data_IF_084873429345
#
_entry.id   IF_084873429345
#
_cell.length_a   1.000
_cell.length_b   1.000
_cell.length_c   1.000
_cell.angle_alpha   90.00
_cell.angle_beta   90.00
_cell.angle_gamma   90.00
#
_symmetry.space_group_name_H-M   'P 1'
#
loop_
_entity.id
_entity.type
_entity.pdbx_description
1 polymer ?
#
# COMPACT_ATOMS: atom_id res chain seq x y z
N UNK A 1 -12.29 -6.96 -64.56
CA UNK A 1 -11.22 -5.25 -64.73
C UNK A 1 -11.90 -4.74 -63.33
N UNK A 2 -11.89 -4.60 -62.06
CA UNK A 2 -9.73 -4.58 -62.09
C UNK A 2 -9.74 -3.18 -61.63
N UNK A 3 -9.29 -2.21 -60.43
CA UNK A 3 -8.46 -2.89 -59.43
C UNK A 3 -8.45 -1.94 -58.18
N UNK A 4 -8.45 -2.65 -57.13
CA UNK A 4 -7.67 -2.34 -56.00
C UNK A 4 -7.57 -1.26 -55.83
N UNK A 5 -7.68 -0.63 -54.65
CA UNK A 5 -7.59 0.68 -53.67
C UNK A 5 -6.46 0.34 -52.61
N UNK A 6 -5.18 0.09 -53.23
CA UNK A 6 -4.34 -0.39 -51.79
C UNK A 6 -3.89 0.54 -50.98
N UNK A 7 -3.89 0.07 -49.46
CA UNK A 7 -3.94 1.33 -48.20
C UNK A 7 -2.47 1.16 -47.97
N UNK A 8 -1.55 2.10 -47.58
CA UNK A 8 -0.02 1.99 -47.41
C UNK A 8 0.23 1.96 -46.35
N UNK A 9 1.11 1.62 -45.59
CA UNK A 9 1.67 1.24 -44.55
C UNK A 9 1.73 2.09 -42.91
N UNK A 10 1.71 1.52 -41.64
CA UNK A 10 2.09 1.87 -40.42
C UNK A 10 3.37 2.45 -40.77
N UNK A 11 3.69 3.57 -39.99
CA UNK A 11 5.09 3.65 -38.94
C UNK A 11 4.96 4.87 -38.51
N UNK A 12 4.42 5.25 -37.51
CA UNK A 12 4.66 6.09 -36.53
C UNK A 12 5.33 5.78 -34.99
N UNK A 13 6.36 5.84 -34.87
CA UNK A 13 7.29 5.46 -34.02
C UNK A 13 7.97 7.02 -33.76
N UNK A 14 7.45 7.30 -32.12
CA UNK A 14 7.72 8.90 -32.34
C UNK A 14 6.45 9.08 -30.75
N UNK A 15 6.79 8.78 -29.10
CA UNK A 15 6.22 9.40 -28.02
C UNK A 15 7.04 8.66 -27.11
N UNK A 16 8.06 9.55 -27.34
CA UNK A 16 8.79 10.33 -25.65
C UNK A 16 8.00 9.36 -24.70
N UNK A 17 9.16 8.71 -24.07
CA UNK A 17 8.76 8.13 -23.25
C UNK A 17 9.67 9.46 -21.82
N UNK A 18 8.91 10.16 -21.27
CA UNK A 18 9.41 10.87 -20.43
C UNK A 18 10.12 10.37 -19.67
N UNK A 19 10.91 10.77 -19.14
CA UNK A 19 12.33 10.08 -18.20
C UNK A 19 11.61 10.81 -16.64
N UNK A 20 11.82 9.23 -15.63
CA UNK A 20 12.02 9.12 -14.80
C UNK A 20 13.53 9.22 -14.20
N UNK A 21 13.83 10.10 -12.91
CA UNK A 21 15.07 10.20 -12.61
C UNK A 21 15.29 8.75 -11.75
N UNK A 22 15.77 7.41 -12.27
CA UNK A 22 15.95 6.17 -11.75
C UNK A 22 17.42 6.76 -10.58
N UNK A 23 17.68 7.35 -10.08
CA UNK A 23 18.60 7.19 -8.75
C UNK A 23 19.77 6.13 -9.34
N UNK A 24 20.85 7.11 -9.76
CA UNK A 24 22.14 5.89 -9.96
C UNK A 24 22.74 5.25 -8.75
N UNK A 25 21.88 5.59 -7.72
CA UNK A 25 22.80 5.44 -6.13
C UNK A 25 21.80 3.47 -6.01
N UNK A 26 21.29 3.11 -6.84
CA UNK A 26 20.58 1.13 -6.87
C UNK A 26 21.18 0.60 -7.63
N UNK A 27 21.92 0.84 -8.27
CA UNK A 27 22.68 -0.04 -9.00
C UNK A 27 23.84 -0.35 -8.75
N UNK A 28 24.89 0.39 -7.99
CA UNK A 28 26.12 0.31 -7.78
C UNK A 28 26.35 -0.49 -6.45
N UNK A 29 25.07 -0.41 -5.71
CA UNK A 29 25.23 -1.37 -4.37
C UNK A 29 25.23 -2.46 -4.55
N UNK A 30 23.70 -3.31 -5.30
CA UNK A 30 23.82 -4.48 -5.59
C UNK A 30 24.86 -5.55 -6.26
N UNK A 31 26.13 -4.91 -6.90
CA UNK A 31 26.96 -5.29 -7.38
C UNK A 31 28.22 -5.74 -6.06
N UNK A 32 28.29 -4.49 -4.97
CA UNK A 32 29.14 -5.08 -4.06
C UNK A 32 28.64 -6.23 -2.97
N UNK A 33 27.31 -6.55 -3.08
CA UNK A 33 26.82 -7.16 -2.13
C UNK A 33 26.87 -8.46 -2.43
N UNK A 34 27.42 -8.76 -4.27
CA UNK A 34 27.13 -10.13 -4.75
C UNK A 34 29.08 -10.71 -4.36
N UNK A 35 29.45 -10.33 -4.05
CA UNK A 35 31.40 -10.55 -4.07
C UNK A 35 31.68 -10.39 -2.17
N UNK A 36 30.81 -10.88 -1.60
CA UNK A 36 31.19 -10.66 -0.01
C UNK A 36 31.37 -12.49 0.47
N UNK A 37 32.38 -12.75 0.95
CA UNK A 37 32.49 -13.88 1.15
C UNK A 37 31.67 -14.07 2.51
N UNK A 38 31.22 -15.28 2.79
CA UNK A 38 30.37 -15.06 4.43
C UNK A 38 31.13 -14.83 5.65
N UNK A 39 32.21 -14.84 5.60
CA UNK A 39 32.97 -14.18 6.82
C UNK A 39 32.80 -12.83 7.01
N UNK A 40 32.36 -11.89 6.21
CA UNK A 40 31.76 -9.99 6.00
C UNK A 40 30.64 -10.32 6.86
N UNK A 41 30.06 -11.05 6.49
CA UNK A 41 28.61 -11.02 6.95
C UNK A 41 28.24 -11.70 8.54
N UNK A 42 28.90 -11.52 8.96
CA UNK A 42 29.39 -11.74 11.03
C UNK A 42 29.94 -10.53 11.29
N UNK A 43 30.59 -10.26 10.82
CA UNK A 43 31.02 -8.21 11.23
C UNK A 43 30.11 -7.12 10.91
N UNK A 44 29.06 -7.71 10.37
CA UNK A 44 28.34 -6.57 9.99
C UNK A 44 26.99 -6.56 11.11
N UNK A 45 26.41 -7.53 11.46
CA UNK A 45 25.81 -7.80 13.06
C UNK A 45 26.42 -7.41 14.18
N UNK A 46 27.62 -7.15 14.46
CA UNK A 46 28.28 -6.26 14.99
C UNK A 46 28.57 -4.54 14.81
N UNK A 47 28.62 -4.12 13.73
CA UNK A 47 28.71 -2.63 14.00
C UNK A 47 27.56 -1.66 13.24
N UNK A 48 26.48 -1.96 13.82
CA UNK A 48 25.25 -1.16 14.08
C UNK A 48 25.03 -0.62 15.38
N UNK A 49 26.00 -0.55 16.27
CA UNK A 49 25.68 0.12 17.34
C UNK A 49 26.07 1.25 17.95
N UNK A 50 27.38 1.69 16.92
CA UNK A 50 28.19 3.15 17.23
C UNK A 50 27.75 3.92 15.86
N UNK A 51 28.12 4.92 15.60
CA UNK A 51 27.73 6.41 14.75
C UNK A 51 26.75 7.10 13.85
N UNK A 52 25.48 6.76 15.08
CA UNK A 52 24.42 7.52 14.80
C UNK A 52 24.72 9.10 15.99
N UNK A 53 25.79 8.84 16.12
CA UNK A 53 26.15 10.13 17.00
C UNK A 53 26.71 11.66 16.55
N UNK A 54 27.46 11.40 14.78
CA UNK A 54 28.18 12.38 14.60
C UNK A 54 27.29 13.48 13.57
N UNK A 55 25.78 12.93 12.49
CA UNK A 55 25.20 13.98 12.29
C UNK A 55 24.33 14.55 12.97
N UNK A 56 24.33 15.27 13.19
CA UNK A 56 22.99 16.49 13.96
C UNK A 56 21.78 16.54 13.61
N UNK A 57 21.38 15.18 13.23
CA UNK A 57 19.63 15.23 13.22
C UNK A 57 19.40 14.68 14.33
N UNK A 58 19.15 16.03 14.97
CA UNK A 58 17.94 16.04 15.77
C UNK A 58 17.04 14.99 15.56
N UNK A 59 16.88 13.68 15.80
CA UNK A 59 15.69 12.68 15.55
C UNK A 59 14.92 13.20 16.90
N UNK A 60 13.79 14.04 16.35
CA UNK A 60 12.57 13.97 17.49
C UNK A 60 12.19 13.33 17.64
N UNK A 61 12.50 12.65 18.49
CA UNK A 61 11.78 10.86 18.81
C UNK A 61 10.51 10.89 18.69
N UNK A 62 9.87 12.05 19.38
CA UNK A 62 8.75 12.33 19.81
C UNK A 62 7.41 11.93 18.41
N UNK A 63 8.30 12.48 16.85
CA UNK A 63 7.69 12.07 15.84
C UNK A 63 7.89 10.81 14.94
N UNK A 64 8.66 10.12 15.36
CA UNK A 64 9.14 8.92 15.16
C UNK A 64 8.42 7.82 15.70
N UNK A 65 8.09 7.53 17.14
CA UNK A 65 7.39 7.12 17.78
C UNK A 65 5.77 7.04 17.61
N UNK A 66 5.38 8.68 17.48
CA UNK A 66 3.91 8.40 17.18
C UNK A 66 3.40 8.66 16.04
N UNK A 67 4.25 7.88 15.03
CA UNK A 67 3.81 7.38 13.30
C UNK A 67 3.83 5.80 13.85
N UNK A 68 4.81 5.51 14.31
CA UNK A 68 4.64 3.95 14.63
C UNK A 68 3.77 3.59 15.15
N UNK A 69 2.67 3.97 16.56
CA UNK A 69 1.65 3.72 17.16
C UNK A 69 0.39 3.66 15.67
N UNK A 70 0.09 4.58 14.91
CA UNK A 70 -0.37 4.59 14.59
C UNK A 70 -0.91 3.80 13.05
N UNK A 71 0.40 3.46 12.76
CA UNK A 71 0.24 2.34 11.85
C UNK A 71 0.28 0.74 12.27
N UNK A 72 1.27 0.83 13.43
CA UNK A 72 0.86 -0.89 14.13
C UNK A 72 -1.08 -0.47 14.88
N UNK A 73 -1.81 0.10 15.11
CA UNK A 73 -2.62 0.19 15.35
C UNK A 73 -3.87 -0.29 14.03
N UNK A 74 -2.65 0.54 12.76
CA UNK A 74 -3.96 -0.25 11.33
C UNK A 74 -3.71 -1.43 11.18
N UNK A 75 -2.27 -1.98 11.44
CA UNK A 75 -2.06 -3.25 11.28
C UNK A 75 -2.90 -4.17 12.15
N UNK A 76 -3.15 -4.20 13.40
CA UNK A 76 -4.11 -4.87 14.23
C UNK A 76 -5.21 -4.44 13.75
N UNK A 77 -5.60 -3.13 13.76
CA UNK A 77 -7.30 -3.43 12.91
C UNK A 77 -7.13 -4.57 11.76
N UNK A 78 -6.56 -4.11 10.54
CA UNK A 78 -6.46 -5.43 9.88
C UNK A 78 -6.85 -6.78 9.96
N UNK A 79 -5.81 -6.97 10.70
CA UNK A 79 -5.09 -8.13 11.26
C UNK A 79 -6.52 -8.82 12.41
N UNK A 80 -7.06 -8.24 13.07
CA UNK A 80 -8.27 -8.78 13.65
C UNK A 80 -9.33 -8.07 13.44
N UNK A 81 -9.94 -8.02 11.77
CA UNK A 81 -11.28 -8.10 10.69
C UNK A 81 -11.87 -9.71 10.96
N UNK A 82 -12.82 -9.64 11.72
CA UNK A 82 -13.39 -11.20 11.56
C UNK A 82 -13.78 -11.44 10.00
N UNK A 83 -12.97 -12.89 9.71
CA UNK A 83 -13.03 -13.49 8.06
C UNK A 83 -14.39 -13.51 7.51
N UNK A 84 -15.57 -13.61 8.78
CA UNK A 84 -16.76 -13.51 8.36
C UNK A 84 -17.10 -12.07 7.57
N UNK A 85 -16.22 -10.95 8.18
CA UNK A 85 -16.67 -9.82 7.50
C UNK A 85 -15.84 -9.47 6.10
N UNK A 86 -15.13 -10.25 5.87
CA UNK A 86 -14.34 -10.28 4.62
C UNK A 86 -14.99 -10.53 3.61
N UNK A 87 -16.05 -11.51 3.45
CA UNK A 87 -16.85 -11.81 2.45
C UNK A 87 -18.45 -11.92 2.66
N UNK A 88 -18.94 -11.79 1.28
CA UNK A 88 -19.86 -11.80 1.50
C UNK A 88 -20.65 -10.25 1.26
N UNK A 89 -20.12 -9.32 0.36
CA UNK A 89 -20.19 -8.01 0.87
C UNK A 89 -21.22 -7.39 -0.13
N UNK A 90 -22.35 -6.67 0.71
CA UNK A 90 -23.13 -6.08 0.02
C UNK A 90 -23.17 -5.05 -1.27
N UNK A 91 -23.89 -4.59 -2.00
CA UNK A 91 -23.81 -4.27 -3.25
C UNK A 91 -24.07 -2.71 -2.38
N UNK A 92 -24.37 -2.88 -1.23
CA UNK A 92 -25.03 -0.70 -0.73
C UNK A 92 -24.06 -0.61 0.54
N UNK A 93 -23.51 0.49 0.02
CA UNK A 93 -22.88 1.36 1.06
C UNK A 93 -23.02 1.19 2.38
N UNK A 94 -21.93 0.79 3.29
CA UNK A 94 -21.81 -0.19 4.90
C UNK A 94 -20.96 -0.42 5.22
N UNK A 95 -21.20 0.29 6.58
CA UNK A 95 -19.94 -0.07 7.64
C UNK A 95 -19.72 -1.70 7.58
N UNK A 96 -19.43 -2.03 7.29
CA UNK A 96 -19.04 -3.59 7.13
C UNK A 96 -18.12 -3.84 8.64
N UNK A 97 -17.30 -3.20 9.32
CA UNK A 97 -16.74 -3.73 10.41
C UNK A 97 -16.47 -1.74 11.08
N UNK A 98 -16.16 -2.21 12.56
CA UNK A 98 -15.88 -1.14 13.67
C UNK A 98 -14.92 -1.63 14.97
N UNK A 99 -14.45 -0.78 14.84
CA UNK A 99 -13.77 -0.61 16.42
C UNK A 99 -13.95 0.78 17.04
N UNK A 100 -13.22 1.00 18.13
CA UNK A 100 -13.22 2.76 18.51
C UNK A 100 -12.44 3.51 17.52
N UNK A 101 -11.51 2.67 17.12
CA UNK A 101 -10.56 3.81 16.48
C UNK A 101 -10.71 3.96 14.96
N UNK A 102 -10.71 2.61 14.52
CA UNK A 102 -11.16 2.46 12.91
C UNK A 102 -12.72 2.02 12.27
N UNK A 103 -13.00 2.27 11.29
CA UNK A 103 -14.38 1.15 10.74
C UNK A 103 -13.49 0.98 8.98
N UNK A 104 -14.27 -0.19 8.69
CA UNK A 104 -14.29 -0.81 7.24
C UNK A 104 -15.73 -0.38 6.88
N UNK A 105 -15.24 0.36 6.03
CA UNK A 105 -16.81 0.66 5.32
C UNK A 105 -16.39 0.04 3.76
N UNK A 106 -17.92 -0.45 3.22
CA UNK A 106 -18.04 -0.42 1.61
C UNK A 106 -18.52 0.05 0.75
N UNK A 107 -17.94 1.61 0.45
CA UNK A 107 -18.45 2.73 -0.56
C UNK A 107 -19.12 2.79 -1.18
N UNK A 108 -18.39 1.26 -2.61
CA UNK A 108 -19.37 1.57 -3.18
C UNK A 108 -19.00 0.14 -4.49
N UNK A 109 -19.48 0.03 -5.48
CA UNK A 109 -19.23 -1.48 -6.64
C UNK A 109 -18.70 -0.56 -7.69
N UNK A 110 -17.44 -0.70 -8.10
CA UNK A 110 -16.55 -0.53 -9.41
C UNK A 110 -17.53 -0.56 -10.82
N UNK A 111 -18.04 0.43 -11.47
CA UNK A 111 -18.42 0.42 -12.79
C UNK A 111 -17.95 -0.10 -13.80
N UNK A 112 -16.59 -0.23 -13.90
CA UNK A 112 -15.72 -0.82 -15.21
C UNK A 112 -15.46 -2.33 -14.73
N UNK A 113 -15.36 -2.87 -15.81
CA UNK A 113 -15.11 -4.91 -15.48
C UNK A 113 -13.16 -4.61 -15.43
N UNK A 114 -13.29 -5.79 -14.73
CA UNK A 114 -14.07 -6.63 -13.53
C UNK A 114 -14.16 -5.59 -12.42
N UNK A 115 -15.78 -5.35 -12.17
CA UNK A 115 -16.29 -5.13 -10.67
C UNK A 115 -15.81 -5.46 -9.81
N UNK A 116 -15.47 -4.35 -8.89
CA UNK A 116 -15.13 -4.74 -7.41
C UNK A 116 -15.78 -3.83 -6.17
N UNK A 117 -15.74 -4.34 -4.94
CA UNK A 117 -16.19 -3.88 -4.09
C UNK A 117 -14.69 -2.42 -3.51
N UNK A 118 -15.26 -1.57 -3.41
CA UNK A 118 -14.48 -0.43 -3.02
C UNK A 118 -14.19 -0.70 -1.50
N UNK A 119 -13.51 -0.80 -0.65
CA UNK A 119 -13.12 -0.93 0.75
C UNK A 119 -12.18 0.24 0.94
N UNK A 120 -12.86 1.00 2.21
CA UNK A 120 -12.01 1.85 2.31
C UNK A 120 -12.10 1.40 4.20
N UNK A 121 -10.48 1.72 4.83
CA UNK A 121 -10.34 1.28 6.29
C UNK A 121 -10.45 3.59 6.19
N UNK A 122 -11.26 3.85 7.41
CA UNK A 122 -11.03 5.15 7.25
C UNK A 122 -11.28 5.33 8.72
N UNK A 123 -10.75 6.62 9.81
CA UNK A 123 -11.00 6.78 10.89
C UNK A 123 -11.93 7.10 11.30
N UNK A 124 -12.55 6.46 12.28
CA UNK A 124 -13.62 7.27 13.34
C UNK A 124 -13.30 8.36 13.80
N UNK A 125 -14.51 9.38 13.76
CA UNK A 125 -14.71 10.55 15.10
C UNK A 125 -14.77 10.15 16.46
N UNK A 126 -13.73 10.26 16.60
CA UNK A 126 -13.40 9.94 18.33
C UNK A 126 -12.58 9.17 18.39
N UNK A 127 -11.72 8.83 17.61
CA UNK A 127 -10.24 8.38 17.73
C UNK A 127 -9.45 8.70 19.13
N UNK A 128 -9.10 7.67 19.59
CA UNK A 128 -8.39 7.94 20.53
C UNK A 128 -6.51 8.24 20.28
N UNK A 129 -6.88 8.11 19.20
CA UNK A 129 -5.02 8.14 18.62
C UNK A 129 -4.72 9.72 18.22
N UNK A 130 -4.35 10.46 18.67
CA UNK A 130 -4.42 11.69 18.93
C UNK A 130 -3.59 12.07 17.80
N UNK A 131 -2.40 11.47 17.58
CA UNK A 131 -2.35 11.74 15.93
C UNK A 131 -2.90 11.27 14.94
N UNK A 132 -3.92 10.97 14.91
CA UNK A 132 -5.04 10.90 14.06
C UNK A 132 -6.15 11.67 14.26
N UNK A 133 -6.61 12.43 15.26
CA UNK A 133 -7.49 13.08 14.93
C UNK A 133 -7.80 14.03 14.38
N UNK A 134 -7.25 14.81 14.04
CA UNK A 134 -7.04 15.81 12.62
C UNK A 134 -7.06 14.97 11.54
N UNK A 135 -7.12 13.90 11.17
CA UNK A 135 -7.86 13.04 9.77
C UNK A 135 -8.62 12.11 10.21
N UNK A 136 -9.66 12.10 11.20
CA UNK A 136 -10.66 11.74 11.50
C UNK A 136 -11.69 11.42 9.88
N UNK A 137 -12.52 10.50 9.74
CA UNK A 137 -13.33 10.69 8.24
C UNK A 137 -11.96 10.50 7.39
N UNK A 138 -10.93 10.51 7.12
CA UNK A 138 -9.76 10.50 5.89
C UNK A 138 -9.94 8.66 5.98
N UNK A 139 -10.05 8.11 5.04
CA UNK A 139 -9.32 6.94 4.13
C UNK A 139 -7.37 6.77 4.80
N UNK A 140 -7.29 5.47 5.49
CA UNK A 140 -6.27 5.14 5.32
C UNK A 140 -5.86 4.18 4.70
N UNK A 141 -6.48 3.31 4.41
CA UNK A 141 -6.30 2.16 3.25
C UNK A 141 -7.39 2.01 2.53
N UNK A 142 -7.19 1.82 1.50
CA UNK A 142 -8.32 1.32 0.13
C UNK A 142 -7.94 0.38 -0.53
N UNK A 143 -9.16 -0.37 -0.36
CA UNK A 143 -9.04 -1.81 -0.98
C UNK A 143 -10.02 -2.24 -2.35
N UNK A 144 -9.66 -2.81 -3.69
CA UNK A 144 -10.70 -2.85 -4.66
C UNK A 144 -10.59 -4.66 -4.63
N UNK A 145 -11.72 -5.34 -4.15
CA UNK A 145 -11.84 -6.50 -4.06
C UNK A 145 -12.43 -7.19 -5.06
N UNK A 146 -12.54 -7.81 -6.44
CA UNK A 146 -13.53 -8.83 -7.30
C UNK A 146 -14.94 -9.19 -6.69
N UNK A 147 -15.67 -8.62 -7.29
CA UNK A 147 -16.88 -9.32 -7.69
C UNK A 147 -16.82 -10.83 -8.14
N UNK A 148 -16.53 -11.08 -9.29
CA UNK A 148 -16.37 -12.20 -9.74
C UNK A 148 -16.21 -13.31 -9.01
N UNK A 149 -16.33 -14.50 -9.77
CA UNK A 149 -16.04 -16.08 -9.13
C UNK A 149 -15.23 -16.52 -8.07
N UNK A 150 -13.84 -16.19 -8.60
CA UNK A 150 -12.91 -16.30 -7.30
C UNK A 150 -13.23 -15.04 -6.38
N UNK A 151 -13.73 -14.96 -5.71
CA UNK A 151 -13.94 -14.35 -4.11
C UNK A 151 -12.82 -14.36 -3.76
N UNK A 152 -12.42 -13.57 -3.69
CA UNK A 152 -10.86 -13.28 -2.76
C UNK A 152 -11.06 -13.89 -1.16
N UNK A 153 -10.24 -14.88 -1.15
CA UNK A 153 -9.77 -15.10 0.47
C UNK A 153 -10.07 -14.10 1.21
N UNK A 154 -10.50 -13.98 2.68
CA UNK A 154 -9.90 -13.14 3.86
C UNK A 154 -8.83 -12.60 3.72
N UNK A 155 -7.98 -13.69 3.68
CA UNK A 155 -6.23 -13.80 3.50
C UNK A 155 -6.18 -12.67 2.32
N UNK A 156 -6.54 -12.59 1.52
CA UNK A 156 -6.27 -11.89 0.33
C UNK A 156 -6.38 -10.91 0.27
N UNK A 157 -7.60 -10.20 0.95
CA UNK A 157 -8.32 -9.17 1.26
C UNK A 157 -7.76 -8.04 1.96
N UNK A 158 -7.36 -8.92 3.18
CA UNK A 158 -6.17 -8.54 4.34
C UNK A 158 -4.87 -7.64 3.79
N UNK A 159 -4.41 -9.33 2.96
CA UNK A 159 -2.88 -8.63 2.54
C UNK A 159 -3.08 -7.45 1.34
N UNK A 160 -4.31 -7.09 0.77
CA UNK A 160 -4.45 -5.93 -0.09
C UNK A 160 -4.84 -4.39 0.37
N UNK A 161 -5.46 -4.83 1.94
CA UNK A 161 -5.35 -3.30 2.76
C UNK A 161 -4.07 -3.22 3.26
N UNK A 162 -2.94 -4.10 3.19
CA UNK A 162 -2.26 -3.69 3.89
C UNK A 162 -1.32 -3.24 2.87
N UNK A 163 -1.12 -3.52 2.07
CA UNK A 163 -0.39 -3.15 1.04
C UNK A 163 -0.66 -1.91 0.39
N UNK A 164 -2.17 -1.72 0.70
CA UNK A 164 -2.88 0.05 -0.28
C UNK A 164 -2.68 0.65 1.03
N UNK A 165 -2.07 0.75 2.22
CA UNK A 165 -2.12 1.87 3.39
C UNK A 165 -1.48 3.22 2.98
N UNK A 166 -1.65 4.16 3.27
CA UNK A 166 -1.35 5.45 2.70
C UNK A 166 -0.56 6.65 4.16
N UNK A 167 -0.16 5.78 4.84
CA UNK A 167 0.25 6.01 6.23
C UNK A 167 1.81 5.28 6.47
#
# INVERSE_FOLDING_TARGET
MDGAQAPAPHLASRTELEEFPKSVACKQLLRVIANLTPACIEKFHKFGRRDALQYGISTDRSQAETMGKAKNELEEFIANIPDSKLTGFPSVETTVYKTRNFRLDMQTVTTKDPRCYNLHVQINRGTLITSLKRFAGKSLSIALVPVKEEAWTPAEVRAELEKNRII
#
